data_IF_220885639493
#
_entry.id   IF_220885639493
#
_cell.length_a   1.000
_cell.length_b   1.000
_cell.length_c   1.000
_cell.angle_alpha   90.00
_cell.angle_beta   90.00
_cell.angle_gamma   90.00
#
_symmetry.space_group_name_H-M   'P 1'
#
loop_
_entity.id
_entity.type
_entity.pdbx_description
1 polymer ?
2 water ?
#
# COMPACT_ATOMS: atom_id res chain seq x y z
N UNK A 11 26.11 -11.77 15.14
CA UNK A 11 24.92 -12.42 14.61
C UNK A 11 23.58 -11.84 15.06
N UNK A 12 22.60 -11.86 14.15
CA UNK A 12 21.20 -11.43 14.35
C UNK A 12 20.32 -12.69 14.35
N UNK A 13 19.07 -12.60 14.85
CA UNK A 13 18.17 -13.78 14.92
C UNK A 13 17.84 -14.42 13.55
N UNK A 14 17.91 -15.78 13.42
CA UNK A 14 17.56 -16.39 12.14
C UNK A 14 16.03 -16.50 11.98
N UNK A 15 15.58 -16.82 10.76
CA UNK A 15 14.17 -17.03 10.43
C UNK A 15 14.01 -17.74 9.10
N UNK A 16 12.86 -18.39 8.93
CA UNK A 16 12.40 -18.99 7.68
C UNK A 16 10.91 -18.64 7.57
N UNK A 17 10.55 -17.97 6.48
CA UNK A 17 9.19 -17.52 6.20
C UNK A 17 8.84 -17.96 4.77
N UNK A 18 7.73 -18.70 4.62
CA UNK A 18 7.32 -19.21 3.32
C UNK A 18 5.95 -18.62 2.87
N UNK A 19 5.91 -18.04 1.68
CA UNK A 19 4.69 -17.50 1.06
C UNK A 19 4.35 -18.27 -0.21
N UNK A 20 3.08 -18.65 -0.31
CA UNK A 20 2.55 -19.36 -1.47
C UNK A 20 2.00 -18.36 -2.45
N UNK A 21 2.66 -18.23 -3.59
CA UNK A 21 2.28 -17.27 -4.62
C UNK A 21 3.27 -16.13 -4.68
N UNK A 22 4.46 -16.45 -5.22
CA UNK A 22 5.60 -15.55 -5.35
C UNK A 22 5.28 -14.28 -6.13
N UNK A 23 4.53 -14.38 -7.22
CA UNK A 23 4.17 -13.23 -8.04
C UNK A 23 3.23 -12.29 -7.30
N UNK A 24 2.25 -12.84 -6.57
CA UNK A 24 1.36 -12.03 -5.70
C UNK A 24 2.18 -11.29 -4.62
N UNK A 25 3.19 -11.94 -3.98
CA UNK A 25 4.02 -11.27 -2.97
C UNK A 25 4.84 -10.10 -3.60
N UNK A 26 5.41 -10.32 -4.82
CA UNK A 26 6.16 -9.29 -5.55
C UNK A 26 5.25 -8.09 -5.78
N UNK A 27 3.96 -8.33 -6.13
CA UNK A 27 2.93 -7.31 -6.37
C UNK A 27 2.63 -6.50 -5.14
N UNK A 28 2.57 -7.13 -3.93
CA UNK A 28 2.42 -6.39 -2.66
C UNK A 28 3.59 -5.48 -2.42
N UNK A 29 4.82 -6.00 -2.54
CA UNK A 29 6.04 -5.24 -2.31
C UNK A 29 6.16 -4.13 -3.36
N UNK A 30 5.92 -4.41 -4.65
CA UNK A 30 5.89 -3.40 -5.74
C UNK A 30 4.87 -2.30 -5.37
N UNK A 31 3.59 -2.68 -5.07
CA UNK A 31 2.46 -1.81 -4.72
C UNK A 31 2.73 -0.93 -3.52
N UNK A 32 3.42 -1.48 -2.51
CA UNK A 32 3.73 -0.76 -1.28
C UNK A 32 4.98 0.12 -1.44
N UNK A 33 5.90 -0.20 -2.39
CA UNK A 33 7.14 0.56 -2.48
C UNK A 33 7.34 1.42 -3.76
N UNK A 34 6.27 1.79 -4.47
CA UNK A 34 6.39 2.69 -5.64
C UNK A 34 6.89 4.12 -5.29
N UNK A 35 6.69 4.58 -4.07
CA UNK A 35 7.01 5.94 -3.63
C UNK A 35 8.28 6.05 -2.84
N UNK A 36 8.76 4.93 -2.33
CA UNK A 36 9.92 4.85 -1.44
C UNK A 36 11.22 4.31 -2.14
N UNK A 37 12.37 4.50 -1.47
CA UNK A 37 13.68 4.05 -1.92
C UNK A 37 14.29 3.12 -0.88
N UNK A 38 13.88 3.28 0.38
CA UNK A 38 14.32 2.47 1.50
C UNK A 38 13.18 2.15 2.45
N UNK A 39 13.28 1.01 3.15
CA UNK A 39 12.26 0.57 4.09
C UNK A 39 12.86 -0.29 5.17
N UNK A 40 12.20 -0.32 6.31
CA UNK A 40 12.58 -1.12 7.46
C UNK A 40 11.54 -2.22 7.54
N UNK A 41 11.98 -3.44 7.82
CA UNK A 41 11.12 -4.60 7.97
C UNK A 41 11.25 -5.12 9.37
N UNK A 42 10.20 -4.94 10.17
CA UNK A 42 10.18 -5.45 11.53
C UNK A 42 9.58 -6.85 11.48
N UNK A 43 10.40 -7.84 11.81
CA UNK A 43 10.02 -9.24 11.81
C UNK A 43 9.89 -9.69 13.26
N UNK A 44 8.65 -10.05 13.66
CA UNK A 44 8.29 -10.54 15.01
C UNK A 44 7.62 -11.93 14.88
N UNK A 45 7.13 -12.47 15.96
CA UNK A 45 6.48 -13.78 15.98
C UNK A 45 5.03 -13.69 15.46
N UNK A 46 4.51 -12.46 15.37
CA UNK A 46 3.15 -12.13 14.95
C UNK A 46 3.07 -11.91 13.43
N UNK A 47 4.13 -11.37 12.86
CA UNK A 47 4.18 -11.09 11.44
C UNK A 47 5.25 -10.10 11.04
N UNK A 48 5.21 -9.70 9.78
CA UNK A 48 6.16 -8.75 9.21
C UNK A 48 5.48 -7.38 9.03
N UNK A 49 6.20 -6.32 9.40
CA UNK A 49 5.75 -4.95 9.24
C UNK A 49 6.79 -4.22 8.36
N UNK A 50 6.34 -3.60 7.28
CA UNK A 50 7.23 -2.80 6.46
C UNK A 50 6.79 -1.36 6.63
N UNK A 51 7.70 -0.54 7.13
CA UNK A 51 7.44 0.88 7.33
C UNK A 51 8.41 1.69 6.52
N UNK A 52 7.89 2.77 5.91
CA UNK A 52 8.68 3.63 5.06
C UNK A 52 8.01 4.99 4.87
N UNK A 53 8.81 5.94 4.43
CA UNK A 53 8.37 7.26 4.06
C UNK A 53 9.02 7.55 2.74
N UNK A 54 8.32 8.29 1.89
CA UNK A 54 8.87 8.69 0.62
C UNK A 54 9.99 9.77 0.90
N UNK A 55 10.92 10.06 -0.05
CA UNK A 55 11.96 11.06 0.23
C UNK A 55 11.45 12.46 0.61
N UNK A 56 10.23 12.87 0.19
CA UNK A 56 9.70 14.19 0.54
C UNK A 56 8.94 14.25 1.86
N UNK A 57 8.85 13.11 2.60
CA UNK A 57 8.21 12.98 3.93
C UNK A 57 6.74 13.51 3.93
N UNK A 58 6.02 13.15 2.87
CA UNK A 58 4.62 13.56 2.65
C UNK A 58 3.69 12.33 2.86
N UNK A 59 4.21 11.11 2.63
CA UNK A 59 3.45 9.88 2.75
C UNK A 59 4.22 8.83 3.57
N UNK A 60 3.51 8.28 4.56
CA UNK A 60 3.94 7.20 5.42
C UNK A 60 3.27 5.90 4.88
N UNK A 61 4.08 4.86 4.69
CA UNK A 61 3.61 3.54 4.22
C UNK A 61 3.72 2.55 5.41
N UNK A 62 2.71 1.73 5.58
CA UNK A 62 2.73 0.71 6.61
C UNK A 62 2.10 -0.57 6.04
N UNK A 63 2.95 -1.58 5.72
CA UNK A 63 2.50 -2.89 5.21
C UNK A 63 2.57 -3.91 6.36
N UNK A 64 1.41 -4.47 6.76
CA UNK A 64 1.38 -5.48 7.82
C UNK A 64 0.96 -6.81 7.23
N UNK A 65 1.84 -7.80 7.39
CA UNK A 65 1.70 -9.15 6.87
C UNK A 65 1.70 -10.11 8.06
N UNK A 66 0.53 -10.52 8.59
CA UNK A 66 0.56 -11.41 9.78
C UNK A 66 1.00 -12.81 9.41
N UNK A 67 1.50 -13.53 10.42
CA UNK A 67 1.97 -14.92 10.33
C UNK A 67 0.98 -15.82 9.55
N UNK A 68 -0.33 -15.60 9.72
CA UNK A 68 -1.41 -16.40 9.15
C UNK A 68 -1.47 -16.44 7.61
N UNK A 69 -0.84 -15.50 6.89
CA UNK A 69 -0.85 -15.50 5.41
C UNK A 69 0.34 -16.31 4.83
N UNK A 70 1.20 -16.83 5.71
CA UNK A 70 2.36 -17.62 5.33
C UNK A 70 2.11 -19.11 5.59
N UNK A 71 2.54 -19.99 4.65
CA UNK A 71 2.44 -21.44 4.82
C UNK A 71 3.43 -21.96 5.87
N UNK A 72 4.50 -21.20 6.12
CA UNK A 72 5.52 -21.51 7.12
C UNK A 72 6.03 -20.17 7.66
N UNK A 73 6.03 -20.05 8.98
CA UNK A 73 6.45 -18.83 9.64
C UNK A 73 7.27 -19.20 10.90
N UNK A 74 8.60 -19.40 10.74
CA UNK A 74 9.50 -19.76 11.85
C UNK A 74 10.31 -18.53 12.31
N UNK A 75 9.84 -17.87 13.35
CA UNK A 75 10.50 -16.70 13.93
C UNK A 75 10.60 -16.92 15.47
N UNK A 76 11.83 -17.07 15.98
CA UNK A 76 12.00 -17.34 17.40
C UNK A 76 12.58 -16.12 18.18
N UNK A 77 12.33 -14.92 17.65
CA UNK A 77 12.77 -13.66 18.26
C UNK A 77 12.10 -12.43 17.67
N UNK A 78 12.88 -11.34 17.52
CA UNK A 78 12.44 -10.04 16.99
C UNK A 78 13.64 -9.23 16.47
N UNK A 79 13.50 -8.63 15.26
CA UNK A 79 14.53 -7.81 14.61
C UNK A 79 13.98 -6.88 13.54
N UNK A 80 14.71 -5.78 13.28
CA UNK A 80 14.38 -4.80 12.25
C UNK A 80 15.52 -4.85 11.24
N UNK A 81 15.13 -5.09 9.99
CA UNK A 81 15.97 -5.37 8.84
C UNK A 81 15.72 -4.41 7.69
N UNK A 82 16.80 -4.04 7.02
CA UNK A 82 16.78 -3.21 5.83
C UNK A 82 17.57 -3.86 4.71
N UNK A 83 17.05 -3.80 3.49
CA UNK A 83 17.74 -4.31 2.28
C UNK A 83 17.66 -3.23 1.20
N UNK A 84 18.49 -3.34 0.15
CA UNK A 84 18.37 -2.44 -1.00
C UNK A 84 17.02 -2.78 -1.67
N UNK A 85 16.05 -1.85 -1.62
CA UNK A 85 14.70 -2.04 -2.17
C UNK A 85 14.65 -2.27 -3.69
N UNK A 86 15.59 -1.69 -4.45
CA UNK A 86 15.68 -1.86 -5.92
C UNK A 86 16.07 -3.29 -6.25
N UNK A 87 17.10 -3.82 -5.55
CA UNK A 87 17.60 -5.18 -5.70
C UNK A 87 16.51 -6.15 -5.23
N UNK A 88 15.75 -5.81 -4.16
CA UNK A 88 14.68 -6.70 -3.66
C UNK A 88 13.54 -6.83 -4.68
N UNK A 89 12.96 -5.68 -5.13
CA UNK A 89 11.92 -5.65 -6.17
C UNK A 89 12.39 -6.43 -7.44
N UNK A 90 13.66 -6.26 -7.88
CA UNK A 90 14.18 -6.99 -9.05
C UNK A 90 14.20 -8.50 -8.86
N UNK A 91 14.56 -8.97 -7.64
CA UNK A 91 14.58 -10.39 -7.29
C UNK A 91 13.13 -10.91 -7.24
N UNK A 92 12.23 -10.22 -6.51
CA UNK A 92 10.82 -10.64 -6.39
C UNK A 92 10.09 -10.66 -7.76
N UNK A 93 10.43 -9.74 -8.69
CA UNK A 93 9.91 -9.67 -10.06
C UNK A 93 10.21 -10.97 -10.86
N UNK A 94 11.12 -11.82 -10.36
CA UNK A 94 11.50 -13.11 -10.95
C UNK A 94 10.53 -14.23 -10.58
N UNK A 95 9.70 -14.00 -9.55
CA UNK A 95 8.72 -14.97 -9.10
C UNK A 95 7.56 -15.14 -10.06
N UNK A 96 7.24 -16.41 -10.37
CA UNK A 96 6.16 -16.77 -11.27
C UNK A 96 4.85 -16.98 -10.48
N UNK A 97 3.70 -16.95 -11.17
CA UNK A 97 2.35 -17.05 -10.59
C UNK A 97 2.16 -18.10 -9.45
N UNK A 98 2.27 -19.40 -9.68
CA UNK A 98 1.99 -20.28 -8.55
C UNK A 98 3.22 -20.74 -7.76
N UNK A 99 4.37 -20.04 -7.92
CA UNK A 99 5.62 -20.38 -7.22
C UNK A 99 5.59 -20.11 -5.73
N UNK A 100 6.44 -20.84 -5.00
CA UNK A 100 6.63 -20.73 -3.58
C UNK A 100 7.80 -19.78 -3.31
N UNK A 101 7.57 -18.80 -2.42
CA UNK A 101 8.59 -17.85 -2.02
C UNK A 101 9.12 -18.19 -0.62
N UNK A 102 10.45 -18.32 -0.48
CA UNK A 102 11.11 -18.62 0.78
C UNK A 102 12.06 -17.49 1.16
N UNK A 103 11.79 -16.86 2.32
CA UNK A 103 12.59 -15.78 2.89
C UNK A 103 13.31 -16.38 4.11
N UNK A 104 14.59 -16.68 3.96
CA UNK A 104 15.46 -17.29 4.97
C UNK A 104 16.56 -16.33 5.37
N UNK A 105 16.96 -16.40 6.62
CA UNK A 105 18.06 -15.66 7.22
C UNK A 105 18.78 -16.62 8.21
N UNK A 106 20.11 -16.58 8.22
CA UNK A 106 20.92 -17.39 9.11
C UNK A 106 21.52 -16.55 10.21
N UNK A 107 22.78 -16.83 10.61
CA UNK A 107 23.45 -16.03 11.65
C UNK A 107 24.01 -14.72 11.05
N UNK A 108 24.43 -14.76 9.77
CA UNK A 108 25.01 -13.67 9.00
C UNK A 108 24.00 -12.63 8.56
N UNK A 109 24.50 -11.42 8.25
CA UNK A 109 23.69 -10.30 7.78
C UNK A 109 23.41 -10.40 6.27
N UNK A 110 22.64 -11.43 5.90
CA UNK A 110 22.23 -11.74 4.52
C UNK A 110 20.84 -12.31 4.50
N UNK A 111 20.07 -11.94 3.49
CA UNK A 111 18.74 -12.48 3.26
C UNK A 111 18.84 -13.44 2.06
N UNK A 112 18.33 -14.65 2.24
CA UNK A 112 18.29 -15.69 1.22
C UNK A 112 16.85 -15.73 0.72
N UNK A 113 16.64 -15.48 -0.58
CA UNK A 113 15.32 -15.47 -1.19
C UNK A 113 15.27 -16.58 -2.22
N UNK A 114 14.41 -17.59 -1.99
CA UNK A 114 14.21 -18.73 -2.90
C UNK A 114 12.89 -18.66 -3.62
N UNK A 115 12.93 -19.04 -4.89
CA UNK A 115 11.76 -19.10 -5.72
C UNK A 115 11.70 -20.54 -6.09
N UNK A 116 10.66 -21.22 -5.64
CA UNK A 116 10.47 -22.65 -5.93
C UNK A 116 9.44 -22.85 -7.05
N UNK A 117 9.88 -23.45 -8.14
CA UNK A 117 9.03 -23.72 -9.28
C UNK A 117 9.61 -24.82 -10.15
N UNK A 118 9.75 -24.55 -11.45
CA UNK A 118 10.33 -25.52 -12.37
C UNK A 118 11.72 -25.87 -11.85
N UNK A 119 12.16 -25.06 -10.88
CA UNK A 119 13.45 -25.22 -10.24
C UNK A 119 13.51 -24.30 -9.02
N UNK A 120 14.51 -24.51 -8.20
CA UNK A 120 14.71 -23.67 -7.03
C UNK A 120 15.79 -22.65 -7.36
N UNK A 121 15.44 -21.38 -7.27
CA UNK A 121 16.33 -20.27 -7.60
C UNK A 121 16.53 -19.44 -6.36
N UNK A 122 17.72 -19.56 -5.77
CA UNK A 122 18.07 -18.87 -4.55
C UNK A 122 19.00 -17.69 -4.83
N UNK A 123 18.59 -16.52 -4.35
CA UNK A 123 19.32 -15.25 -4.40
C UNK A 123 19.79 -14.94 -2.97
N UNK A 124 20.90 -14.22 -2.84
CA UNK A 124 21.45 -13.79 -1.57
C UNK A 124 21.60 -12.26 -1.61
N UNK A 125 20.98 -11.57 -0.65
CA UNK A 125 20.99 -10.12 -0.55
C UNK A 125 21.63 -9.65 0.76
N UNK A 126 22.61 -8.71 0.76
CA UNK A 126 23.12 -8.21 2.05
C UNK A 126 22.05 -7.38 2.80
N UNK A 127 22.01 -7.50 4.12
CA UNK A 127 21.05 -6.74 4.89
C UNK A 127 21.72 -5.77 5.87
N UNK A 128 20.97 -4.72 6.18
CA UNK A 128 21.29 -3.61 7.08
C UNK A 128 20.39 -3.80 8.31
N UNK A 139 -3.18 8.65 15.97
CA UNK A 139 -4.65 8.63 15.94
C UNK A 139 -5.20 9.99 15.47
N UNK A 140 -5.47 10.11 14.16
CA UNK A 140 -5.98 11.37 13.60
C UNK A 140 -7.48 11.53 13.83
N UNK A 141 -7.96 12.76 14.20
CA UNK A 141 -9.42 12.97 14.39
C UNK A 141 -10.17 13.09 13.05
N UNK A 142 -10.28 11.96 12.33
CA UNK A 142 -10.91 11.93 11.01
C UNK A 142 -12.38 12.29 11.04
N UNK A 143 -12.82 13.06 10.05
CA UNK A 143 -14.20 13.53 9.92
C UNK A 143 -15.04 12.67 8.95
N UNK A 144 -14.38 12.05 7.97
CA UNK A 144 -15.07 11.25 6.97
C UNK A 144 -14.37 9.93 6.68
N UNK A 145 -15.17 8.91 6.39
CA UNK A 145 -14.76 7.57 6.05
C UNK A 145 -15.55 7.18 4.80
N UNK A 146 -14.88 6.59 3.83
CA UNK A 146 -15.47 6.18 2.56
C UNK A 146 -14.91 4.81 2.20
N UNK A 147 -15.78 3.84 1.90
CA UNK A 147 -15.35 2.51 1.40
C UNK A 147 -15.73 2.53 -0.09
N UNK A 148 -14.73 2.53 -0.96
CA UNK A 148 -14.86 2.65 -2.41
C UNK A 148 -14.20 1.47 -3.12
N UNK A 149 -14.73 1.10 -4.30
CA UNK A 149 -14.09 0.04 -5.09
C UNK A 149 -12.82 0.62 -5.68
N UNK A 150 -11.77 -0.21 -5.76
CA UNK A 150 -10.44 0.19 -6.23
C UNK A 150 -10.35 0.67 -7.65
N UNK A 151 -11.29 0.27 -8.51
CA UNK A 151 -11.29 0.66 -9.92
C UNK A 151 -11.77 2.09 -10.09
N UNK A 152 -12.78 2.51 -9.29
CA UNK A 152 -13.39 3.85 -9.27
C UNK A 152 -12.39 4.92 -8.78
N UNK A 153 -11.65 4.63 -7.68
CA UNK A 153 -10.66 5.57 -7.13
C UNK A 153 -9.42 5.67 -8.07
N UNK A 154 -8.99 4.58 -8.72
CA UNK A 154 -7.86 4.62 -9.68
C UNK A 154 -8.23 5.46 -10.95
N UNK A 155 -9.51 5.36 -11.39
CA UNK A 155 -10.09 6.08 -12.52
C UNK A 155 -10.12 7.57 -12.20
N UNK A 156 -10.65 7.93 -11.03
CA UNK A 156 -10.79 9.29 -10.54
C UNK A 156 -9.45 10.04 -10.44
N UNK A 157 -8.40 9.33 -9.96
CA UNK A 157 -7.05 9.85 -9.78
C UNK A 157 -6.42 10.16 -11.12
N UNK A 158 -6.58 9.24 -12.08
CA UNK A 158 -6.12 9.35 -13.44
C UNK A 158 -6.82 10.51 -14.17
N UNK A 159 -8.13 10.63 -13.99
CA UNK A 159 -8.93 11.71 -14.57
C UNK A 159 -8.43 13.07 -14.08
N UNK A 160 -8.20 13.21 -12.76
CA UNK A 160 -7.69 14.44 -12.12
C UNK A 160 -6.29 14.82 -12.62
N UNK A 161 -5.45 13.81 -12.88
CA UNK A 161 -4.07 13.93 -13.39
C UNK A 161 -4.03 14.56 -14.78
N UNK A 162 -5.14 14.53 -15.54
CA UNK A 162 -5.20 15.14 -16.86
C UNK A 162 -5.27 16.66 -16.77
N UNK A 163 -5.87 17.20 -15.69
CA UNK A 163 -6.07 18.64 -15.55
C UNK A 163 -5.22 19.33 -14.49
N UNK A 164 -4.73 18.62 -13.46
CA UNK A 164 -4.02 19.30 -12.37
C UNK A 164 -2.98 18.39 -11.70
N UNK A 165 -2.20 18.96 -10.76
CA UNK A 165 -1.23 18.21 -9.97
C UNK A 165 -1.78 17.99 -8.55
N UNK A 166 -2.96 18.59 -8.24
CA UNK A 166 -3.68 18.44 -6.97
C UNK A 166 -5.12 17.99 -7.18
N UNK A 167 -5.64 17.23 -6.21
CA UNK A 167 -6.99 16.67 -6.28
C UNK A 167 -7.70 16.91 -4.96
N UNK A 168 -8.94 17.44 -5.03
CA UNK A 168 -9.80 17.73 -3.88
C UNK A 168 -10.76 16.58 -3.63
N UNK A 169 -10.91 16.20 -2.37
CA UNK A 169 -11.79 15.12 -1.90
C UNK A 169 -12.81 15.77 -1.01
N UNK A 170 -14.10 15.57 -1.30
CA UNK A 170 -15.21 16.17 -0.56
C UNK A 170 -16.19 15.09 -0.11
N UNK A 171 -16.52 15.10 1.18
CA UNK A 171 -17.50 14.17 1.71
C UNK A 171 -18.64 14.92 2.41
N UNK A 172 -19.83 14.77 1.85
CA UNK A 172 -21.07 15.33 2.36
C UNK A 172 -21.86 14.13 2.89
N UNK A 173 -23.05 14.38 3.43
CA UNK A 173 -23.91 13.33 3.96
C UNK A 173 -24.45 12.53 2.76
N UNK A 174 -24.04 11.26 2.67
CA UNK A 174 -24.36 10.31 1.59
C UNK A 174 -23.78 10.68 0.19
N UNK A 175 -22.76 11.56 0.12
CA UNK A 175 -22.13 11.94 -1.15
C UNK A 175 -20.62 12.20 -1.04
N UNK A 176 -19.86 11.55 -1.95
CA UNK A 176 -18.41 11.67 -2.06
C UNK A 176 -18.02 12.19 -3.45
N UNK A 177 -17.33 13.34 -3.44
CA UNK A 177 -16.88 14.09 -4.61
C UNK A 177 -15.35 14.18 -4.73
N UNK A 178 -14.86 13.99 -5.92
CA UNK A 178 -13.47 14.11 -6.28
C UNK A 178 -13.42 15.10 -7.43
N UNK A 179 -12.62 16.14 -7.27
CA UNK A 179 -12.50 17.26 -8.22
C UNK A 179 -11.07 17.72 -8.37
N UNK A 180 -10.73 18.24 -9.53
CA UNK A 180 -9.43 18.82 -9.83
C UNK A 180 -9.71 19.92 -10.84
N UNK A 181 -8.97 21.03 -10.72
CA UNK A 181 -9.08 22.19 -11.60
C UNK A 181 -7.68 22.61 -11.98
N UNK A 182 -7.50 22.89 -13.26
CA UNK A 182 -6.23 23.36 -13.78
C UNK A 182 -6.36 24.79 -14.28
N UNK A 183 -5.40 25.19 -15.10
CA UNK A 183 -5.32 26.52 -15.69
C UNK A 183 -6.49 26.70 -16.68
N UNK A 184 -6.85 25.63 -17.42
CA UNK A 184 -7.91 25.64 -18.43
C UNK A 184 -9.04 24.62 -18.20
N UNK A 185 -8.68 23.39 -17.81
CA UNK A 185 -9.64 22.30 -17.65
C UNK A 185 -10.07 22.02 -16.22
N UNK A 186 -11.19 21.27 -16.07
CA UNK A 186 -11.77 20.82 -14.81
C UNK A 186 -12.26 19.36 -14.92
N UNK A 187 -12.31 18.63 -13.79
CA UNK A 187 -12.84 17.25 -13.68
C UNK A 187 -13.67 17.15 -12.39
N UNK A 188 -14.72 16.32 -12.41
CA UNK A 188 -15.60 16.02 -11.29
C UNK A 188 -16.10 14.58 -11.39
N UNK A 189 -15.95 13.84 -10.27
CA UNK A 189 -16.39 12.46 -10.09
C UNK A 189 -17.25 12.43 -8.81
N UNK A 190 -18.59 12.35 -8.98
CA UNK A 190 -19.55 12.33 -7.86
C UNK A 190 -20.06 10.90 -7.59
N UNK A 191 -20.27 10.55 -6.30
CA UNK A 191 -20.73 9.21 -5.90
C UNK A 191 -21.69 9.26 -4.70
N UNK A 192 -22.74 8.44 -4.73
CA UNK A 192 -23.74 8.26 -3.67
C UNK A 192 -23.79 6.76 -3.40
N UNK A 193 -24.53 6.31 -2.36
CA UNK A 193 -24.64 4.88 -2.05
C UNK A 193 -25.40 4.10 -3.13
N UNK A 194 -26.08 4.84 -4.05
CA UNK A 194 -26.81 4.33 -5.21
C UNK A 194 -25.80 3.79 -6.24
N UNK A 195 -24.62 4.44 -6.32
CA UNK A 195 -23.53 4.05 -7.22
C UNK A 195 -22.91 2.75 -6.74
N UNK A 196 -22.51 1.90 -7.69
CA UNK A 196 -21.89 0.60 -7.42
C UNK A 196 -20.52 0.76 -6.73
N UNK A 197 -19.84 1.88 -7.01
CA UNK A 197 -18.52 2.21 -6.47
C UNK A 197 -18.49 2.54 -4.98
N UNK A 198 -19.57 3.11 -4.41
CA UNK A 198 -19.66 3.52 -3.00
C UNK A 198 -20.32 2.48 -2.05
N UNK A 199 -19.48 1.70 -1.33
CA UNK A 199 -19.93 0.68 -0.38
C UNK A 199 -20.39 1.27 0.96
N UNK A 200 -19.73 2.35 1.42
CA UNK A 200 -20.03 3.00 2.71
C UNK A 200 -19.58 4.45 2.68
N UNK A 201 -20.27 5.30 3.46
CA UNK A 201 -19.96 6.71 3.60
C UNK A 201 -20.44 7.21 4.97
N UNK A 202 -19.51 7.20 5.95
CA UNK A 202 -19.78 7.65 7.31
C UNK A 202 -19.16 9.04 7.46
N UNK A 203 -20.02 10.05 7.65
CA UNK A 203 -19.60 11.45 7.75
C UNK A 203 -20.12 12.13 9.04
N UNK A 204 -19.19 12.71 9.83
CA UNK A 204 -19.49 13.47 11.04
C UNK A 204 -19.97 14.87 10.60
N UNK A 205 -19.16 15.56 9.76
CA UNK A 205 -19.45 16.89 9.19
C UNK A 205 -18.92 16.96 7.74
N UNK A 206 -19.27 18.03 6.98
CA UNK A 206 -18.80 18.25 5.61
C UNK A 206 -17.28 18.35 5.64
N UNK A 207 -16.61 17.46 4.89
CA UNK A 207 -15.17 17.31 4.90
C UNK A 207 -14.55 17.56 3.54
N UNK A 208 -13.58 18.50 3.47
CA UNK A 208 -12.89 18.87 2.24
C UNK A 208 -11.38 18.94 2.45
N UNK A 209 -10.62 18.31 1.56
CA UNK A 209 -9.16 18.31 1.63
C UNK A 209 -8.58 18.10 0.22
N UNK A 210 -7.36 18.59 -0.02
CA UNK A 210 -6.68 18.48 -1.31
C UNK A 210 -5.33 17.75 -1.14
N UNK A 211 -4.97 16.89 -2.09
CA UNK A 211 -3.73 16.10 -2.03
C UNK A 211 -3.00 16.10 -3.37
N UNK A 212 -1.68 15.86 -3.31
CA UNK A 212 -0.84 15.72 -4.50
C UNK A 212 -1.14 14.47 -5.31
N UNK A 213 -1.27 14.63 -6.62
CA UNK A 213 -1.64 13.55 -7.56
C UNK A 213 -0.48 12.55 -7.79
N UNK A 214 0.78 13.02 -7.81
CA UNK A 214 1.94 12.11 -7.98
C UNK A 214 1.91 10.98 -6.91
N UNK A 215 1.64 11.36 -5.65
CA UNK A 215 1.48 10.44 -4.52
C UNK A 215 0.25 9.55 -4.71
N UNK A 216 -0.92 10.12 -5.05
CA UNK A 216 -2.14 9.32 -5.20
C UNK A 216 -2.04 8.29 -6.29
N UNK A 217 -1.46 8.66 -7.46
CA UNK A 217 -1.24 7.75 -8.61
C UNK A 217 -0.46 6.48 -8.23
N UNK A 218 0.59 6.60 -7.41
CA UNK A 218 1.36 5.42 -6.95
C UNK A 218 0.61 4.57 -5.89
N UNK A 219 -0.29 5.19 -5.13
CA UNK A 219 -1.08 4.48 -4.13
C UNK A 219 -2.19 3.66 -4.80
N UNK A 220 -2.75 4.13 -5.93
CA UNK A 220 -3.90 3.49 -6.57
C UNK A 220 -3.56 2.62 -7.79
N UNK A 221 -2.31 2.65 -8.26
CA UNK A 221 -1.79 1.89 -9.40
C UNK A 221 -1.98 0.36 -9.15
N UNK A 222 -2.71 -0.31 -10.04
CA UNK A 222 -2.97 -1.73 -9.91
C UNK A 222 -4.20 -2.17 -9.14
N UNK A 223 -5.04 -1.20 -8.70
CA UNK A 223 -6.27 -1.50 -7.99
C UNK A 223 -7.40 -1.83 -8.98
N UNK A 224 -8.32 -2.70 -8.57
CA UNK A 224 -9.47 -3.12 -9.38
C UNK A 224 -10.74 -3.24 -8.56
N UNK A 225 -11.79 -3.82 -9.18
CA UNK A 225 -13.12 -4.04 -8.56
C UNK A 225 -13.09 -4.96 -7.31
N UNK A 226 -12.16 -5.94 -7.26
CA UNK A 226 -12.00 -6.88 -6.14
C UNK A 226 -11.50 -6.21 -4.84
N UNK A 227 -10.97 -4.98 -4.97
CA UNK A 227 -10.39 -4.19 -3.89
C UNK A 227 -11.36 -3.21 -3.20
N UNK A 228 -11.68 -3.49 -1.91
CA UNK A 228 -12.53 -2.64 -1.08
C UNK A 228 -11.58 -1.66 -0.36
N UNK A 229 -11.57 -0.40 -0.80
CA UNK A 229 -10.64 0.61 -0.32
C UNK A 229 -11.30 1.57 0.64
N UNK A 230 -10.76 1.62 1.87
CA UNK A 230 -11.23 2.55 2.90
C UNK A 230 -10.34 3.80 2.83
N UNK A 231 -10.99 4.95 2.67
CA UNK A 231 -10.34 6.26 2.65
C UNK A 231 -10.89 7.02 3.86
N UNK A 232 -10.00 7.45 4.77
CA UNK A 232 -10.37 8.24 5.92
C UNK A 232 -9.66 9.58 5.74
N UNK A 233 -10.37 10.69 5.95
CA UNK A 233 -9.82 12.04 5.83
C UNK A 233 -10.56 13.03 6.75
N UNK A 234 -10.07 14.25 6.78
CA UNK A 234 -10.62 15.33 7.58
C UNK A 234 -10.44 16.64 6.87
N UNK A 235 -10.88 17.75 7.50
CA UNK A 235 -10.73 19.07 6.90
C UNK A 235 -9.28 19.53 7.03
N UNK A 236 -8.62 19.84 5.89
CA UNK A 236 -7.22 20.25 5.81
C UNK A 236 -6.26 19.28 6.55
N UNK A 237 -6.59 17.97 6.57
CA UNK A 237 -5.69 17.07 7.31
C UNK A 237 -5.30 15.82 6.47
N UNK A 238 -4.38 14.94 6.96
CA UNK A 238 -4.00 13.78 6.14
C UNK A 238 -5.13 12.86 5.73
N UNK A 239 -4.86 12.05 4.72
CA UNK A 239 -5.74 11.01 4.27
C UNK A 239 -5.10 9.68 4.62
N UNK A 240 -5.90 8.77 5.17
CA UNK A 240 -5.49 7.41 5.41
C UNK A 240 -6.18 6.56 4.36
N UNK A 241 -5.40 5.92 3.49
CA UNK A 241 -5.92 5.02 2.48
C UNK A 241 -5.54 3.59 2.89
N UNK A 242 -6.52 2.72 2.93
CA UNK A 242 -6.24 1.37 3.38
C UNK A 242 -6.90 0.29 2.54
N UNK A 243 -6.18 -0.80 2.29
CA UNK A 243 -6.73 -1.98 1.64
C UNK A 243 -6.07 -3.25 2.22
N UNK A 244 -6.87 -4.30 2.28
CA UNK A 244 -6.50 -5.56 2.88
C UNK A 244 -5.73 -6.51 1.96
N UNK A 245 -4.88 -7.33 2.62
CA UNK A 245 -4.02 -8.36 2.02
C UNK A 245 -4.55 -9.69 2.54
N UNK A 246 -5.32 -10.41 1.69
CA UNK A 246 -5.92 -11.71 1.99
C UNK A 246 -6.72 -11.67 3.31
N UNK A 247 -7.48 -10.56 3.55
CA UNK A 247 -8.36 -10.33 4.73
C UNK A 247 -7.67 -10.34 6.11
N UNK A 248 -6.33 -10.42 6.12
CA UNK A 248 -5.53 -10.52 7.33
C UNK A 248 -4.53 -9.38 7.38
N UNK A 249 -3.82 -9.22 6.27
CA UNK A 249 -2.82 -8.20 6.09
C UNK A 249 -3.41 -6.86 5.74
N UNK A 250 -2.58 -5.83 5.76
CA UNK A 250 -3.06 -4.50 5.50
C UNK A 250 -1.98 -3.60 4.93
N UNK A 251 -2.33 -2.85 3.92
CA UNK A 251 -1.49 -1.81 3.36
C UNK A 251 -2.17 -0.49 3.69
N UNK A 252 -1.51 0.34 4.51
CA UNK A 252 -1.99 1.68 4.88
C UNK A 252 -1.01 2.71 4.36
N UNK A 253 -1.59 3.80 3.79
CA UNK A 253 -0.88 5.00 3.42
C UNK A 253 -1.44 6.14 4.25
N UNK A 254 -0.57 6.99 4.80
CA UNK A 254 -0.97 8.20 5.48
C UNK A 254 -0.36 9.33 4.69
N UNK A 255 -1.21 10.08 4.00
CA UNK A 255 -0.83 11.14 3.07
C UNK A 255 -1.17 12.54 3.57
N UNK A 256 -0.17 13.41 3.64
CA UNK A 256 -0.25 14.79 4.05
C UNK A 256 -1.10 15.60 3.05
N UNK A 257 -1.96 16.54 3.55
CA UNK A 257 -2.73 17.36 2.61
C UNK A 257 -1.79 18.32 1.87
N UNK A 258 -2.22 18.80 0.71
CA UNK A 258 -1.45 19.77 -0.06
C UNK A 258 -1.59 21.19 0.57
N UNK A 259 -0.46 21.96 0.60
CA UNK A 259 -0.38 23.35 1.07
C UNK A 259 -1.28 24.30 0.23
#
# INVERSE_FOLDING_TARGET
MRGSHHHHHHGSMPFEIVFEGAKEFAQLIETASRLIDEAAFKVTEEGISMRAMDPSRVVLIDLNLPASIFSKYEVDGEETIGVNMDHLKKVLKRGKAKETLILRKGEENFLEISLQGTATRTFKLPLIDVEEIEVDLPELPFTAKVVILGDVIKEAVKDASLVSDSMKFIAKENEFTMRAEGETQEVEVKLTLEDEGLLDIEVQEETKSAYGISYLSDMVKGLGKADEVTIKFGNEMPMQMEYYIRDEGRLIFLLAPRVEE
#
